data_IF_512324836818
#
_entry.id   IF_512324836818
#
_cell.length_a   1.000
_cell.length_b   1.000
_cell.length_c   1.000
_cell.angle_alpha   90.00
_cell.angle_beta   90.00
_cell.angle_gamma   90.00
#
_symmetry.space_group_name_H-M   'P 1'
#
loop_
_entity.id
_entity.type
_entity.pdbx_description
1 polymer ?
#
# COMPACT_ATOMS: atom_id res chain seq x y z
N UNK A 1 -44.89 6.22 12.31
CA UNK A 1 -43.96 6.58 11.45
C UNK A 1 -42.02 6.27 12.90
N UNK A 2 -42.15 5.35 13.12
CA UNK A 2 -40.74 4.69 13.94
C UNK A 2 -39.70 4.82 12.57
N UNK A 3 -38.44 5.86 13.04
CA UNK A 3 -37.06 5.77 12.69
C UNK A 3 -36.57 4.42 13.31
N UNK A 4 -35.63 3.67 12.87
CA UNK A 4 -34.81 2.78 13.35
C UNK A 4 -33.93 2.93 14.16
N UNK A 5 -33.43 3.16 15.28
CA UNK A 5 -31.84 3.34 15.41
C UNK A 5 -30.93 2.78 14.97
N UNK A 6 -30.16 3.44 15.17
CA UNK A 6 -28.22 2.92 14.13
C UNK A 6 -28.03 1.61 15.15
N UNK A 7 -27.48 1.13 14.62
CA UNK A 7 -27.61 -0.83 15.36
C UNK A 7 -26.03 -0.67 16.18
N UNK A 8 -25.92 -0.66 16.72
CA UNK A 8 -24.45 -0.35 17.72
C UNK A 8 -23.73 -1.56 17.12
N UNK A 9 -22.67 -1.15 16.07
CA UNK A 9 -21.38 -2.08 15.96
C UNK A 9 -21.08 -2.37 17.44
N UNK A 10 -20.65 -3.80 17.92
CA UNK A 10 -20.64 -4.76 19.06
C UNK A 10 -18.36 -3.63 19.20
N UNK A 11 -19.02 -3.23 20.41
CA UNK A 11 -17.28 -3.27 20.72
C UNK A 11 -16.35 -4.03 20.75
N UNK A 12 -16.74 -4.99 20.06
CA UNK A 12 -15.29 -5.79 20.08
C UNK A 12 -14.85 -6.25 18.87
N UNK A 13 -15.67 -5.64 17.86
CA UNK A 13 -14.34 -5.00 16.37
C UNK A 13 -14.06 -4.13 16.85
N UNK A 14 -14.21 -2.72 17.26
CA UNK A 14 -13.76 -1.69 17.43
C UNK A 14 -12.29 -2.44 18.05
N UNK A 15 -12.02 -3.52 18.76
CA UNK A 15 -11.01 -3.69 19.56
C UNK A 15 -9.61 -4.20 18.59
N UNK A 16 -10.23 -5.22 17.86
CA UNK A 16 -9.46 -6.36 16.82
C UNK A 16 -8.96 -4.70 15.79
N UNK A 17 -9.51 -3.77 15.14
CA UNK A 17 -9.17 -2.71 14.28
C UNK A 17 -8.21 -1.78 14.87
N UNK A 18 -8.61 -1.35 16.35
CA UNK A 18 -7.42 -1.28 16.66
C UNK A 18 -5.96 -1.28 17.05
N UNK A 19 -6.26 -2.64 17.26
CA UNK A 19 -5.03 -3.57 17.72
C UNK A 19 -4.26 -3.90 16.02
N UNK A 20 -5.01 -4.12 15.09
CA UNK A 20 -4.06 -4.37 14.46
C UNK A 20 -4.42 -2.88 13.39
N UNK A 21 -4.37 -1.98 13.75
CA UNK A 21 -4.13 -0.74 12.89
C UNK A 21 -2.52 -0.48 13.63
N UNK A 22 -2.45 -0.59 15.45
CA UNK A 22 -1.50 -0.49 16.12
C UNK A 22 0.08 -1.16 15.93
N UNK A 23 -0.30 -2.79 15.60
CA UNK A 23 0.68 -3.64 15.18
C UNK A 23 1.02 -3.56 13.97
N UNK A 24 0.19 -2.95 13.20
CA UNK A 24 0.26 -2.70 11.56
C UNK A 24 1.20 -1.74 11.43
N UNK A 25 0.57 -0.30 12.34
CA UNK A 25 1.31 0.82 12.30
C UNK A 25 2.75 0.77 12.90
N UNK A 26 3.02 0.06 13.85
CA UNK A 26 4.74 -0.48 14.72
C UNK A 26 5.20 -0.78 13.59
N UNK A 27 4.82 -1.71 12.49
CA UNK A 27 5.85 -2.50 11.18
C UNK A 27 6.08 -1.46 10.42
N UNK A 28 4.90 -0.36 10.34
CA UNK A 28 5.07 0.88 9.21
C UNK A 28 5.76 2.39 9.20
N UNK A 29 5.94 2.25 11.01
CA UNK A 29 5.88 3.40 11.16
C UNK A 29 7.65 3.68 10.60
N UNK A 30 8.70 3.27 10.56
CA UNK A 30 9.70 2.84 9.85
C UNK A 30 9.87 2.93 8.20
N UNK A 31 9.02 2.99 7.83
CA UNK A 31 8.45 3.20 6.27
C UNK A 31 8.49 4.39 5.70
N UNK A 32 7.80 5.31 7.16
CA UNK A 32 7.74 6.83 7.23
C UNK A 32 8.01 7.45 8.48
N UNK A 33 9.25 7.09 8.36
CA UNK A 33 10.26 7.85 9.59
C UNK A 33 10.08 8.91 10.58
N UNK A 34 9.38 10.10 10.06
CA UNK A 34 9.47 11.25 10.42
C UNK A 34 8.24 11.81 11.18
N UNK A 35 6.62 10.78 10.85
CA UNK A 35 5.68 11.20 11.31
C UNK A 35 5.09 10.19 12.50
N UNK A 36 4.42 11.35 13.06
CA UNK A 36 3.93 10.65 14.34
C UNK A 36 2.71 9.43 14.35
N UNK A 37 2.68 8.66 15.19
CA UNK A 37 1.59 7.49 14.99
C UNK A 37 0.07 7.83 14.93
N UNK A 38 -0.12 9.15 15.10
CA UNK A 38 -1.52 9.97 15.32
C UNK A 38 -1.78 10.36 14.23
N UNK A 39 -0.84 10.61 13.62
CA UNK A 39 -0.74 11.10 12.52
C UNK A 39 -0.82 10.25 10.99
N UNK A 40 -0.13 9.55 11.07
CA UNK A 40 -0.17 8.89 10.36
C UNK A 40 -1.70 7.38 10.26
N UNK A 41 -2.27 7.27 11.82
CA UNK A 41 -3.96 6.89 11.35
C UNK A 41 -4.37 7.89 10.98
N UNK A 42 -4.56 9.36 11.06
CA UNK A 42 -5.61 10.29 10.08
C UNK A 42 -5.18 9.72 8.66
N UNK A 43 -4.14 9.99 8.07
CA UNK A 43 -3.77 9.58 7.05
C UNK A 43 -4.19 8.50 6.60
N UNK A 44 -4.13 7.27 7.41
CA UNK A 44 -4.85 5.93 6.84
C UNK A 44 -6.41 5.83 6.93
N UNK A 45 -7.09 6.63 8.07
CA UNK A 45 -8.15 6.56 7.93
C UNK A 45 -8.83 7.24 6.80
N UNK A 46 -8.05 8.50 6.23
CA UNK A 46 -8.59 9.06 5.28
C UNK A 46 -8.52 8.24 3.94
N UNK A 47 -7.53 7.66 3.65
CA UNK A 47 -7.02 6.89 2.62
C UNK A 47 -7.81 5.66 2.59
N UNK A 48 -8.46 5.24 3.70
CA UNK A 48 -9.41 3.85 3.61
C UNK A 48 -10.84 4.74 3.04
N UNK A 49 -10.99 5.99 3.36
CA UNK A 49 -12.15 6.40 2.47
C UNK A 49 -12.44 6.93 0.99
N UNK A 50 -11.00 7.06 0.47
CA UNK A 50 -10.60 7.32 -0.73
C UNK A 50 -10.72 6.09 -1.96
N UNK A 51 -11.45 6.22 -2.62
CA UNK A 51 -12.00 4.90 -3.93
C UNK A 51 -10.64 4.98 -4.75
N UNK A 52 -10.14 3.98 -5.10
CA UNK A 52 -8.77 3.55 -6.69
C UNK A 52 -9.60 2.54 -6.79
N UNK A 53 -9.52 2.48 -8.69
CA UNK A 53 -9.68 1.30 -9.35
C UNK A 53 -8.88 0.20 -9.44
N UNK A 54 -9.42 -0.83 -9.89
CA UNK A 54 -8.28 -1.66 -9.85
C UNK A 54 -6.51 -2.01 -11.12
N UNK A 55 -7.55 -1.24 -12.22
CA UNK A 55 -6.82 -0.59 -13.06
C UNK A 55 -5.81 0.62 -11.93
N UNK A 56 -5.66 1.25 -11.51
CA UNK A 56 -5.25 2.42 -10.84
C UNK A 56 -4.03 1.84 -10.03
N UNK A 57 -4.89 0.56 -8.77
CA UNK A 57 -4.32 0.52 -8.14
C UNK A 57 -2.87 -0.56 -8.68
N UNK A 58 -2.99 -1.08 -9.55
CA UNK A 58 -2.05 -2.16 -10.63
C UNK A 58 -1.06 -0.54 -11.09
N UNK A 59 -0.96 0.65 -11.02
CA UNK A 59 0.29 1.41 -11.83
C UNK A 59 0.31 2.27 -10.68
N UNK A 60 -0.20 2.57 -9.84
CA UNK A 60 0.22 2.92 -8.27
C UNK A 60 1.40 1.82 -8.22
N UNK A 61 1.13 0.32 -7.92
CA UNK A 61 2.06 -0.59 -7.47
C UNK A 61 3.34 -0.64 -8.85
N UNK A 62 2.78 -0.51 -10.17
CA UNK A 62 3.95 -0.56 -10.80
C UNK A 62 5.02 0.87 -10.70
N UNK A 63 4.60 1.84 -10.42
CA UNK A 63 5.01 3.10 -10.17
C UNK A 63 6.00 3.38 -8.60
N UNK A 64 5.63 2.23 -7.57
CA UNK A 64 6.09 2.36 -6.22
C UNK A 64 6.91 1.38 -6.16
N UNK A 65 7.13 0.26 -7.30
CA UNK A 65 7.65 -0.34 -7.39
C UNK A 65 9.46 -0.18 -8.53
N UNK A 66 9.08 0.55 -9.10
CA UNK A 66 10.39 1.02 -10.10
C UNK A 66 11.81 0.64 -8.99
N UNK A 67 12.55 -0.08 -10.03
CA UNK A 67 13.78 -0.44 -9.05
C UNK A 67 14.72 0.66 -9.83
N UNK A 68 14.47 1.56 -10.73
CA UNK A 68 15.71 2.51 -11.34
C UNK A 68 14.78 3.60 -12.49
N UNK A 69 15.60 4.26 -12.90
CA UNK A 69 15.00 5.65 -13.70
C UNK A 69 14.91 4.96 -14.49
N UNK A 70 15.36 3.92 -15.95
CA UNK A 70 15.42 3.52 -16.90
C UNK A 70 13.87 2.85 -16.65
N UNK A 71 13.50 1.88 -15.90
CA UNK A 71 12.07 1.61 -15.79
C UNK A 71 11.51 2.47 -15.66
N UNK A 72 11.63 4.01 -15.11
CA UNK A 72 10.81 5.26 -15.48
C UNK A 72 10.11 5.58 -16.23
N UNK A 73 11.08 5.61 -17.39
CA UNK A 73 11.11 6.42 -18.50
C UNK A 73 10.81 5.38 -19.74
N UNK A 74 10.67 3.93 -19.34
CA UNK A 74 10.44 3.01 -20.11
C UNK A 74 8.46 2.79 -20.26
N UNK A 75 8.08 3.05 -18.85
CA UNK A 75 6.69 3.08 -18.54
C UNK A 75 6.01 4.47 -19.18
N UNK A 76 6.84 5.51 -18.81
CA UNK A 76 6.48 7.02 -19.41
C UNK A 76 6.50 7.34 -21.02
N UNK A 77 7.57 6.07 -21.37
CA UNK A 77 7.59 6.25 -23.40
C UNK A 77 6.34 4.94 -23.67
N UNK A 78 6.24 4.28 -22.75
CA UNK A 78 4.81 3.44 -23.14
C UNK A 78 5.82 2.16 -23.89
N UNK A 79 7.19 2.10 -23.38
CA UNK A 79 7.80 0.95 -23.92
C UNK A 79 8.10 -0.04 -22.95
N UNK A 80 6.41 -0.84 -22.64
CA UNK A 80 6.49 -1.80 -21.68
C UNK A 80 6.77 -3.45 -22.11
N UNK A 81 6.65 -3.47 -23.32
CA UNK A 81 7.66 -4.68 -23.91
C UNK A 81 9.34 -4.57 -23.36
N UNK A 82 9.73 -3.20 -23.08
CA UNK A 82 10.99 -3.33 -22.60
C UNK A 82 11.46 -3.55 -20.79
N UNK A 83 10.17 -3.93 -20.42
CA UNK A 83 10.35 -3.90 -18.67
C UNK A 83 10.85 -5.34 -18.52
N UNK A 84 11.25 -6.17 -17.54
CA UNK A 84 11.80 -7.07 -17.42
C UNK A 84 11.00 -8.06 -16.53
N UNK A 85 10.93 -9.15 -17.12
CA UNK A 85 9.67 -9.99 -16.41
C UNK A 85 10.01 -10.60 -15.14
N UNK A 86 11.02 -9.73 -14.64
CA UNK A 86 11.25 -9.94 -12.68
C UNK A 86 10.51 -8.82 -12.23
N UNK A 87 10.39 -7.22 -13.14
CA UNK A 87 10.05 -6.63 -12.87
C UNK A 87 7.96 -6.46 -12.71
N UNK A 88 7.86 -7.19 -13.56
CA UNK A 88 6.05 -7.73 -14.17
C UNK A 88 5.83 -8.40 -13.28
N UNK A 89 6.39 -9.62 -13.08
CA UNK A 89 6.08 -10.05 -11.81
C UNK A 89 5.98 -9.92 -10.27
N UNK A 90 7.05 -9.09 -10.24
CA UNK A 90 6.99 -8.30 -8.81
C UNK A 90 5.52 -7.71 -8.90
N UNK A 91 5.42 -7.03 -9.68
CA UNK A 91 4.37 -6.30 -9.75
C UNK A 91 3.03 -6.74 -9.52
N UNK A 92 2.85 -7.76 -10.50
CA UNK A 92 2.11 -8.85 -10.29
C UNK A 92 1.42 -9.67 -9.37
N UNK A 93 2.55 -10.13 -8.92
CA UNK A 93 2.58 -10.64 -7.24
C UNK A 93 1.91 -9.70 -6.15
N UNK A 94 2.35 -8.41 -6.17
CA UNK A 94 1.90 -7.30 -4.94
C UNK A 94 0.36 -7.12 -5.58
N UNK A 95 -0.12 -7.28 -6.82
CA UNK A 95 -1.25 -6.90 -7.09
C UNK A 95 -2.31 -8.30 -6.64
N UNK A 96 -1.76 -9.40 -6.92
CA UNK A 96 -2.69 -10.78 -6.25
C UNK A 96 -2.39 -10.29 -5.09
N UNK A 97 -2.12 -9.80 -4.20
CA UNK A 97 -1.75 -9.82 -2.80
C UNK A 97 -2.83 -8.66 -2.81
N UNK A 98 -2.86 -7.54 -3.28
CA UNK A 98 -3.23 -6.57 -3.01
C UNK A 98 -5.05 -6.39 -3.21
N UNK A 99 -5.67 -7.47 -3.90
CA UNK A 99 -6.81 -7.74 -4.76
C UNK A 99 -7.39 -9.47 -4.16
N UNK A 100 -6.31 -10.62 -3.81
CA UNK A 100 -6.98 -11.35 -3.04
C UNK A 100 -6.61 -11.82 -1.62
N UNK A 101 -6.27 -11.07 -1.06
CA UNK A 101 -5.63 -11.91 0.57
C UNK A 101 -6.78 -11.05 1.11
N UNK A 102 -7.19 -11.99 2.22
CA UNK A 102 -8.91 -11.69 3.41
C UNK A 102 -8.25 -10.70 4.20
N UNK A 103 -7.15 -9.82 4.53
CA UNK A 103 -7.06 -8.73 4.96
C UNK A 103 -7.47 -7.58 3.69
N UNK A 104 -7.11 -7.56 2.55
CA UNK A 104 -7.87 -6.92 1.66
C UNK A 104 -9.09 -7.06 1.39
N UNK A 105 -9.69 -8.05 1.39
CA UNK A 105 -11.03 -7.89 1.34
C UNK A 105 -12.23 -7.21 2.65
N UNK A 106 -11.53 -6.39 3.20
CA UNK A 106 -12.42 -5.90 4.22
C UNK A 106 -13.06 -4.63 3.79
N UNK A 107 -14.06 -4.26 4.22
CA UNK A 107 -14.51 -2.60 3.96
C UNK A 107 -13.97 -1.63 3.53
N UNK A 108 -12.51 -1.62 4.67
CA UNK A 108 -11.42 -0.49 4.64
C UNK A 108 -10.36 -0.69 3.54
N UNK A 109 -10.49 -1.96 2.94
CA UNK A 109 -9.30 -2.33 2.38
C UNK A 109 -9.61 -2.15 0.88
N UNK A 110 -10.77 -3.25 0.47
CA UNK A 110 -11.24 -3.45 -0.65
C UNK A 110 -11.76 -1.98 -1.62
N UNK A 111 -11.11 -1.59 -2.50
CA UNK A 111 -11.46 -0.37 -3.66
C UNK A 111 -10.89 0.51 -2.52
N UNK A 112 -9.75 1.03 -1.91
CA UNK A 112 -9.58 1.73 -1.37
C UNK A 112 -8.39 2.40 -1.42
N UNK A 113 -7.95 3.68 -1.05
CA UNK A 113 -6.27 3.72 -1.45
C UNK A 113 -5.26 2.99 -0.55
N UNK A 114 -6.27 3.02 1.03
CA UNK A 114 -5.51 2.24 1.86
C UNK A 114 -5.33 0.88 2.04
N UNK A 115 -6.03 -0.12 0.80
CA UNK A 115 -5.91 -1.08 0.50
C UNK A 115 -4.79 -1.49 -1.03
N UNK A 116 -4.54 -0.39 -1.69
CA UNK A 116 -3.63 -0.31 -2.26
C UNK A 116 -2.22 0.18 -1.90
N UNK A 117 -2.24 0.78 -0.85
CA UNK A 117 -0.96 0.77 0.17
C UNK A 117 -0.37 -0.26 0.79
N UNK A 118 -1.48 -0.79 1.13
CA UNK A 118 -1.36 -2.27 1.85
C UNK A 118 -0.94 -3.34 1.10
N UNK A 119 -1.57 -3.45 0.29
CA UNK A 119 -0.94 -4.51 -1.07
C UNK A 119 0.86 -4.26 -1.36
N UNK A 120 1.43 -3.19 -1.45
CA UNK A 120 2.23 -2.99 -1.84
C UNK A 120 3.39 -3.63 -0.29
N UNK A 121 3.32 -2.76 0.97
CA UNK A 121 3.92 -3.12 1.94
C UNK A 121 3.54 -4.34 2.44
N UNK A 122 2.13 -5.63 1.72
CA UNK A 122 2.02 -6.40 2.56
C UNK A 122 2.96 -7.57 1.43
N UNK A 123 3.03 -7.10 0.17
CA UNK A 123 3.82 -7.93 -0.48
C UNK A 123 5.53 -7.94 -0.04
N UNK A 124 5.94 -7.42 0.47
CA UNK A 124 7.66 -6.70 1.05
C UNK A 124 7.25 -7.86 2.43
N UNK A 125 6.04 -7.89 3.08
CA UNK A 125 6.10 -8.49 4.44
C UNK A 125 5.40 -9.68 4.29
N UNK A 126 4.77 -10.51 3.68
CA UNK A 126 4.32 -11.65 3.60
C UNK A 126 4.62 -12.52 1.88
N UNK A 127 4.56 -11.80 1.02
CA UNK A 127 4.95 -12.35 -0.34
C UNK A 127 6.38 -12.55 -1.01
N UNK A 128 6.98 -11.85 -0.83
CA UNK A 128 8.61 -11.70 -0.70
C UNK A 128 9.17 -12.58 -0.18
N UNK A 129 10.24 -13.79 -0.71
CA UNK A 129 11.20 -14.29 0.03
C UNK A 129 12.10 -13.73 0.24
N UNK A 130 12.54 -14.16 1.44
CA UNK A 130 14.51 -13.46 2.29
C UNK A 130 14.77 -14.66 2.46
N UNK A 131 15.84 -14.45 2.34
CA UNK A 131 17.27 -15.39 2.64
C UNK A 131 17.28 -15.91 4.09
N UNK A 132 16.83 -14.88 5.00
CA UNK A 132 16.55 -14.99 6.07
C UNK A 132 16.49 -14.13 7.00
N UNK A 133 15.72 -13.96 8.41
CA UNK A 133 15.14 -12.85 9.13
C UNK A 133 15.84 -11.57 9.26
N UNK A 134 17.10 -11.57 8.87
CA UNK A 134 17.73 -10.13 9.04
C UNK A 134 17.93 -9.60 8.15
N UNK A 135 18.14 -10.68 6.64
CA UNK A 135 17.84 -9.85 5.56
C UNK A 135 17.13 -9.34 4.73
N UNK A 136 15.20 -10.00 5.67
CA UNK A 136 13.89 -9.61 6.06
C UNK A 136 14.26 -8.19 7.00
N UNK A 137 14.61 -7.99 7.65
CA UNK A 137 15.12 -7.05 8.51
C UNK A 137 15.45 -5.80 7.83
N UNK A 138 17.07 -6.19 7.20
CA UNK A 138 17.73 -4.90 6.77
C UNK A 138 16.48 -4.23 5.61
N UNK A 139 16.29 -4.73 4.49
CA UNK A 139 15.10 -4.92 3.35
C UNK A 139 13.70 -4.00 3.76
N UNK A 140 13.36 -4.35 5.18
CA UNK A 140 12.58 -3.74 5.69
C UNK A 140 12.38 -2.58 6.33
N UNK A 141 13.81 -2.63 7.68
CA UNK A 141 14.14 -1.39 8.43
C UNK A 141 15.18 -0.36 7.94
N UNK A 142 16.08 -1.27 7.70
CA UNK A 142 17.53 -0.76 7.71
C UNK A 142 17.94 -0.08 6.45
N UNK A 143 16.99 0.72 5.70
CA UNK A 143 17.53 1.72 4.43
C UNK A 143 17.29 0.33 3.00
N UNK A 144 16.81 -0.96 3.36
CA UNK A 144 16.65 -1.55 2.14
C UNK A 144 15.87 -1.27 0.98
N UNK A 145 15.46 -2.18 0.12
CA UNK A 145 14.33 -1.95 -0.88
C UNK A 145 13.55 -1.60 -0.47
N UNK A 146 12.65 -3.16 0.32
CA UNK A 146 11.37 -2.57 1.10
C UNK A 146 10.71 -1.41 1.38
N UNK A 147 11.89 -0.61 2.65
CA UNK A 147 11.75 0.32 3.26
C UNK A 147 11.67 1.42 1.72
N UNK A 148 12.18 1.80 0.85
CA UNK A 148 12.18 2.42 0.14
C UNK A 148 10.99 2.45 -1.01
N UNK A 149 10.62 1.42 -1.32
CA UNK A 149 9.51 0.61 -2.35
C UNK A 149 8.08 1.31 -1.71
N UNK A 150 8.31 0.89 -0.03
CA UNK A 150 7.07 1.16 0.48
C UNK A 150 7.48 3.16 1.40
N UNK A 151 8.36 3.77 1.29
CA UNK A 151 8.29 4.98 1.34
C UNK A 151 7.16 5.89 -0.20
N UNK A 152 7.76 5.40 -1.47
CA UNK A 152 7.53 5.46 -2.47
C UNK A 152 6.08 5.63 -2.85
N UNK A 153 5.06 3.92 -2.60
CA UNK A 153 4.10 4.36 -2.30
C UNK A 153 3.31 4.96 -1.56
N UNK A 154 3.91 5.28 -0.14
CA UNK A 154 3.25 6.14 0.90
C UNK A 154 3.38 7.83 -0.08
N UNK A 155 4.25 7.82 -0.38
CA UNK A 155 4.36 9.64 -1.04
C UNK A 155 3.00 9.10 -2.33
N UNK A 156 2.99 8.25 -3.01
CA UNK A 156 2.29 8.13 -4.37
C UNK A 156 0.66 8.29 -3.88
N UNK A 157 0.63 7.89 -2.62
CA UNK A 157 -0.84 7.58 -2.17
C UNK A 157 -1.19 8.40 -1.38
N UNK A 158 -0.13 9.33 -1.00
CA UNK A 158 -0.34 10.48 -0.36
C UNK A 158 -0.83 11.82 -1.51
N UNK A 159 -0.01 11.73 -2.50
CA UNK A 159 -0.17 12.33 -3.87
C UNK A 159 -1.87 12.12 -4.65
N UNK A 160 -1.86 10.96 -4.52
CA UNK A 160 -3.27 10.43 -5.34
C UNK A 160 -4.31 11.09 -3.91
N UNK A 161 -4.69 10.49 -2.78
CA UNK A 161 -5.40 11.46 -1.97
C UNK A 161 -5.55 12.70 -2.31
N UNK A 162 -4.76 13.52 -2.47
CA UNK A 162 -5.00 15.19 -3.15
C UNK A 162 -5.52 15.24 -4.42
N UNK A 163 -5.32 14.39 -5.43
CA UNK A 163 -4.81 14.81 -6.98
C UNK A 163 -5.81 13.95 -7.71
N UNK A 164 -6.11 12.77 -7.04
CA UNK A 164 -6.46 11.44 -7.84
C UNK A 164 -6.03 10.85 -9.01
N UNK A 165 -6.16 10.33 -10.16
CA UNK A 165 -4.90 9.98 -11.04
C UNK A 165 -4.07 10.56 -11.84
N UNK A 166 -4.37 12.00 -11.44
CA UNK A 166 -3.13 12.94 -11.85
C UNK A 166 -2.03 12.98 -11.58
N UNK A 167 -1.97 11.86 -9.58
CA UNK A 167 -0.94 11.78 -9.25
C UNK A 167 -0.01 10.72 -10.20
N UNK A 168 -0.50 10.04 -11.28
CA UNK A 168 0.75 9.22 -11.75
C UNK A 168 1.41 10.21 -12.94
N UNK A 169 0.49 11.53 -12.97
CA UNK A 169 1.27 12.34 -14.69
C UNK A 169 2.44 12.84 -13.13
N UNK A 170 3.00 13.02 -12.53
CA UNK A 170 3.57 13.38 -11.85
C UNK A 170 5.22 12.97 -10.99
N UNK A 171 5.29 11.77 -11.72
CA UNK A 171 6.18 11.18 -11.36
C UNK A 171 7.17 10.50 -12.51
#
# INVERSE_FOLDING_TARGET
MIYPKPISLSISLRNHYLTHIETFTAGKFNSCQYRKPRELKTIFNNWSKVRITDKEVYKLIQLALIPNKEVLQNIQRGREGELSTYFLNTCNRAYEYALGNETQQLETTRGTLFGAYNGVTGYFQNVRSYKDREAKLKSLLLGGTGQARTQAAFNLCTAYASKGADAFLLN
#
